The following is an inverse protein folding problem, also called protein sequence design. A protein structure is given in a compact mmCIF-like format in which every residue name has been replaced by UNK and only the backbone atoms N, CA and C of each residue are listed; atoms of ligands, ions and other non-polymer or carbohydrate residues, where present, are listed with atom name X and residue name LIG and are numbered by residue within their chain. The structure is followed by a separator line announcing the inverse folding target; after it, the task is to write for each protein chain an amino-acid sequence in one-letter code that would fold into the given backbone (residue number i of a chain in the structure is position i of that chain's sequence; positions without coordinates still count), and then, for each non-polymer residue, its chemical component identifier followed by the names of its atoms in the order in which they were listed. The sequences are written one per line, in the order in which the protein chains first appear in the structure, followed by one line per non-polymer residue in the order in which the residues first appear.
data_IF_952841229623
#
_entry.id   IF_952841229623
#
_cell.length_a   1.000
_cell.length_b   1.000
_cell.length_c   1.000
_cell.angle_alpha   90.00
_cell.angle_beta   90.00
_cell.angle_gamma   90.00
#
_symmetry.space_group_name_H-M   'P 1'
#
loop_
_entity.id
_entity.type
_entity.pdbx_description
1 polymer ?
#
# COMPACT_ATOMS: atom_id res chain seq x y z
N UNK A 1 36.71 -18.35 29.27
CA UNK A 1 36.52 -18.01 30.63
C UNK A 1 35.30 -19.39 31.24
N UNK A 2 34.39 -18.47 32.29
CA UNK A 2 32.83 -20.17 32.29
C UNK A 2 32.04 -19.81 31.42
N UNK A 3 31.42 -18.79 30.79
CA UNK A 3 30.55 -18.52 30.23
C UNK A 3 30.86 -19.51 28.35
N UNK A 4 32.28 -19.63 28.22
CA UNK A 4 32.24 -20.38 27.04
C UNK A 4 32.97 -21.92 27.18
N UNK A 5 32.00 -22.90 28.22
CA UNK A 5 33.18 -23.80 28.68
C UNK A 5 34.25 -24.02 29.11
N UNK A 6 35.13 -23.21 29.14
CA UNK A 6 36.69 -23.00 28.86
C UNK A 6 36.77 -23.44 30.04
N UNK A 7 36.11 -23.80 31.54
CA UNK A 7 36.55 -23.89 32.82
C UNK A 7 35.02 -24.33 33.55
N UNK A 8 34.97 -25.15 34.10
CA UNK A 8 34.18 -26.45 35.13
C UNK A 8 34.62 -26.42 36.11
N UNK A 9 33.30 -26.41 37.03
CA UNK A 9 33.19 -26.44 38.69
C UNK A 9 32.72 -28.25 38.54
N UNK A 10 34.50 -28.41 39.73
CA UNK A 10 34.65 -30.05 40.03
C UNK A 10 33.49 -30.09 41.10
N UNK A 11 31.83 -30.58 40.44
CA UNK A 11 31.02 -31.08 41.26
C UNK A 11 30.95 -31.67 42.55
N UNK A 12 32.18 -32.64 42.80
CA UNK A 12 32.74 -33.45 43.95
C UNK A 12 33.04 -32.05 44.89
N UNK A 13 33.16 -31.18 45.22
CA UNK A 13 33.70 -30.06 45.75
C UNK A 13 32.00 -29.65 46.52
N UNK A 14 30.87 -30.00 46.07
CA UNK A 14 29.58 -29.81 46.47
C UNK A 14 28.86 -31.18 46.80
N UNK A 15 29.91 -32.05 46.73
CA UNK A 15 29.00 -33.07 47.62
C UNK A 15 28.59 -34.22 46.46
N UNK A 16 28.48 -33.62 44.74
CA UNK A 16 27.96 -34.57 43.47
C UNK A 16 29.28 -35.08 43.25
N UNK A 17 28.96 -35.34 41.83
CA UNK A 17 29.56 -35.71 41.16
C UNK A 17 29.70 -35.69 39.30
N UNK A 18 31.00 -35.67 38.66
CA UNK A 18 31.44 -35.09 38.08
C UNK A 18 32.69 -33.57 37.67
N UNK A 19 32.13 -33.14 36.45
CA UNK A 19 32.36 -31.53 36.48
C UNK A 19 30.87 -30.56 35.60
N UNK A 20 31.02 -29.91 36.49
CA UNK A 20 29.82 -28.76 35.47
C UNK A 20 30.58 -27.68 34.63
N UNK A 21 30.13 -27.46 33.73
CA UNK A 21 30.19 -26.53 32.93
C UNK A 21 29.24 -25.43 32.73
N UNK A 22 29.47 -24.28 32.15
CA UNK A 22 28.35 -23.23 31.83
C UNK A 22 27.22 -23.86 31.24
N UNK A 23 26.87 -24.63 30.13
CA UNK A 23 26.05 -25.23 29.12
C UNK A 23 25.45 -25.67 29.94
N UNK A 24 25.93 -26.97 30.51
CA UNK A 24 25.49 -27.87 31.61
C UNK A 24 24.85 -27.32 32.32
N UNK A 25 25.32 -26.64 33.53
CA UNK A 25 24.41 -25.93 34.36
C UNK A 25 22.97 -25.11 33.58
N UNK A 26 23.06 -24.20 32.84
CA UNK A 26 21.86 -23.97 31.88
C UNK A 26 20.92 -24.50 31.56
N UNK A 27 21.28 -25.95 30.46
CA UNK A 27 20.62 -27.08 29.99
C UNK A 27 19.99 -27.96 31.64
N UNK A 28 20.63 -27.94 32.98
CA UNK A 28 20.08 -28.65 33.93
C UNK A 28 18.99 -27.78 34.62
N UNK A 29 19.34 -26.48 35.11
CA UNK A 29 18.66 -25.59 35.70
C UNK A 29 17.45 -25.11 34.98
N UNK A 30 17.03 -25.16 33.50
CA UNK A 30 16.15 -25.01 32.67
C UNK A 30 15.46 -25.43 32.48
N UNK A 31 14.92 -27.12 33.02
CA UNK A 31 14.34 -28.20 33.26
C UNK A 31 14.25 -28.94 34.36
N UNK A 32 14.97 -28.56 35.55
CA UNK A 32 15.17 -29.22 36.74
C UNK A 32 15.71 -28.55 37.91
N UNK A 33 15.61 -28.67 39.28
CA UNK A 33 16.46 -27.88 40.07
C UNK A 33 17.58 -27.22 39.81
N UNK A 34 18.19 -26.18 40.59
CA UNK A 34 19.47 -26.10 40.54
C UNK A 34 20.13 -26.51 41.36
N UNK A 35 21.18 -27.67 40.54
CA UNK A 35 22.36 -28.46 41.37
C UNK A 35 23.09 -27.65 42.32
N UNK A 36 23.40 -26.36 42.38
CA UNK A 36 24.17 -25.80 43.06
C UNK A 36 23.70 -25.36 44.26
N UNK A 37 22.26 -24.33 44.44
CA UNK A 37 21.60 -23.84 45.22
C UNK A 37 20.45 -24.52 46.07
N UNK A 38 19.79 -25.19 45.44
CA UNK A 38 18.47 -25.57 45.10
C UNK A 38 17.72 -25.36 44.60
N UNK A 39 15.93 -24.78 44.67
CA UNK A 39 15.32 -24.35 43.54
C UNK A 39 15.30 -24.36 42.79
N UNK A 40 14.45 -23.30 41.76
CA UNK A 40 14.37 -23.68 40.63
C UNK A 40 14.77 -21.85 40.33
N UNK A 41 15.12 -21.61 38.94
CA UNK A 41 15.22 -20.50 38.00
C UNK A 41 14.02 -19.77 37.55
N UNK A 42 14.03 -18.53 37.86
CA UNK A 42 13.04 -17.62 37.56
C UNK A 42 12.80 -17.75 36.19
N UNK A 43 14.16 -17.91 35.05
CA UNK A 43 13.14 -18.23 33.83
C UNK A 43 13.90 -19.65 33.65
N UNK A 44 13.16 -20.65 34.12
CA UNK A 44 13.27 -22.43 33.85
C UNK A 44 12.01 -22.51 33.65
N UNK A 45 11.28 -23.66 33.27
CA UNK A 45 10.53 -24.31 33.04
C UNK A 45 9.22 -24.48 34.27
N UNK A 46 9.76 -24.59 35.69
CA UNK A 46 9.23 -24.33 36.88
C UNK A 46 9.06 -23.04 37.28
N UNK A 47 9.75 -22.02 36.72
CA UNK A 47 9.27 -20.90 36.69
C UNK A 47 9.58 -20.28 38.43
N UNK A 48 11.03 -20.13 38.73
CA UNK A 48 11.22 -19.54 40.24
C UNK A 48 10.86 -20.69 41.52
N UNK A 49 10.77 -20.30 42.50
CA UNK A 49 10.64 -21.04 43.76
C UNK A 49 9.81 -19.95 44.91
N UNK A 50 8.95 -19.93 45.40
CA UNK A 50 8.72 -19.12 46.43
C UNK A 50 7.69 -19.69 47.35
N UNK A 51 8.14 -19.55 48.52
CA UNK A 51 8.35 -20.41 50.06
C UNK A 51 8.26 -22.03 49.73
N UNK A 52 8.94 -22.52 49.24
CA UNK A 52 9.55 -23.93 48.95
C UNK A 52 9.15 -24.36 47.73
N UNK A 53 8.38 -23.80 47.14
CA UNK A 53 7.38 -24.69 46.16
C UNK A 53 7.57 -23.76 44.54
N UNK A 54 7.62 -24.58 43.52
CA UNK A 54 7.79 -23.87 42.49
C UNK A 54 6.62 -23.08 41.88
N UNK A 55 6.50 -22.17 41.10
CA UNK A 55 4.89 -21.38 40.68
C UNK A 55 4.60 -22.67 39.97
N UNK A 56 5.22 -23.81 39.00
CA UNK A 56 4.36 -24.67 38.40
C UNK A 56 4.03 -25.99 39.46
N UNK A 57 4.52 -25.69 40.58
CA UNK A 57 3.73 -27.15 41.36
C UNK A 57 3.22 -26.12 42.16
N UNK A 58 2.70 -24.49 42.59
CA UNK A 58 1.57 -24.21 42.82
C UNK A 58 0.55 -23.90 42.15
N UNK A 59 0.28 -24.45 40.77
CA UNK A 59 -0.80 -24.79 39.95
C UNK A 59 -1.04 -25.60 40.11
N UNK A 60 -0.45 -26.57 41.20
CA UNK A 60 -1.30 -28.45 41.25
C UNK A 60 -0.40 -29.17 40.24
N UNK A 61 0.44 -28.76 39.43
CA UNK A 61 1.54 -29.60 38.27
C UNK A 61 2.38 -30.24 38.75
N UNK A 62 2.87 -31.72 38.27
CA UNK A 62 4.14 -32.25 38.68
C UNK A 62 5.73 -31.53 38.49
N UNK A 63 6.57 -31.30 39.33
CA UNK A 63 7.68 -30.43 38.94
C UNK A 63 8.52 -31.35 37.90
N UNK A 64 8.74 -30.27 36.75
CA UNK A 64 9.18 -30.51 35.80
C UNK A 64 11.09 -31.52 35.75
N UNK A 65 11.57 -31.97 35.32
CA UNK A 65 12.44 -32.37 35.78
C UNK A 65 13.04 -33.32 34.74
N UNK A 66 13.77 -32.15 33.42
CA UNK A 66 14.01 -33.09 32.23
C UNK A 66 15.47 -33.06 32.09
N UNK A 67 16.10 -34.17 31.57
CA UNK A 67 17.79 -34.77 31.72
C UNK A 67 18.21 -33.36 30.93
N UNK A 68 19.47 -33.01 31.30
CA UNK A 68 19.97 -31.60 30.58
C UNK A 68 20.00 -31.74 28.97
N UNK A 69 20.49 -32.97 28.51
CA UNK A 69 20.18 -33.46 27.13
C UNK A 69 19.23 -32.71 25.99
N UNK A 70 17.74 -32.55 26.86
CA UNK A 70 16.73 -32.83 26.03
C UNK A 70 16.29 -31.07 26.36
N UNK A 71 16.82 -30.73 27.30
CA UNK A 71 16.88 -28.96 27.64
C UNK A 71 17.05 -28.63 26.88
N UNK A 72 18.79 -29.07 26.74
CA UNK A 72 19.40 -28.11 25.63
C UNK A 72 18.75 -28.50 24.16
N UNK A 73 17.94 -29.40 24.00
CA UNK A 73 17.38 -29.37 23.18
C UNK A 73 16.57 -28.74 22.63
N UNK A 74 15.86 -27.98 23.55
CA UNK A 74 14.16 -27.31 23.70
C UNK A 74 15.19 -26.01 23.61
N UNK A 75 16.23 -25.58 24.40
CA UNK A 75 16.72 -23.94 23.89
C UNK A 75 17.46 -23.87 22.74
N UNK A 76 18.22 -24.70 22.29
CA UNK A 76 19.40 -24.42 20.92
C UNK A 76 19.28 -25.15 19.94
N UNK A 77 17.89 -26.14 20.07
CA UNK A 77 17.62 -26.88 18.33
C UNK A 77 17.76 -25.93 17.59
N UNK A 78 18.44 -26.12 16.23
CA UNK A 78 18.54 -24.80 15.26
C UNK A 78 17.71 -24.50 14.64
N UNK A 79 16.18 -25.24 14.89
CA UNK A 79 15.33 -25.03 13.82
C UNK A 79 13.97 -24.47 14.77
N UNK A 80 13.63 -24.94 16.13
CA UNK A 80 12.81 -24.93 17.36
C UNK A 80 13.81 -24.13 18.23
N UNK A 81 14.54 -24.17 19.04
CA UNK A 81 15.40 -24.10 20.09
C UNK A 81 14.36 -22.79 20.45
N UNK A 82 14.13 -22.37 21.42
CA UNK A 82 13.63 -21.50 22.06
C UNK A 82 15.00 -20.27 22.43
N UNK A 83 15.97 -20.17 22.44
CA UNK A 83 16.93 -19.03 22.22
C UNK A 83 17.00 -19.10 21.02
N UNK A 84 16.64 -19.38 19.82
CA UNK A 84 17.33 -19.60 18.85
C UNK A 84 16.07 -18.07 17.93
N UNK A 85 16.77 -17.33 17.13
CA UNK A 85 15.73 -16.62 16.26
C UNK A 85 14.70 -16.79 15.99
N UNK A 86 14.94 -17.87 14.71
CA UNK A 86 13.76 -18.79 14.37
C UNK A 86 12.62 -19.59 15.35
N UNK A 87 13.46 -20.54 16.28
CA UNK A 87 12.60 -20.64 17.33
C UNK A 87 11.82 -20.34 18.44
N UNK A 88 12.30 -18.87 18.65
CA UNK A 88 11.43 -17.72 19.38
C UNK A 88 10.36 -17.21 18.60
N UNK A 89 10.41 -16.74 17.33
CA UNK A 89 9.40 -16.32 16.05
C UNK A 89 8.39 -17.67 16.10
N UNK A 90 8.77 -18.84 16.06
CA UNK A 90 8.03 -19.33 15.70
C UNK A 90 7.25 -19.91 16.92
N UNK A 91 7.49 -20.08 18.03
CA UNK A 91 6.69 -20.04 19.16
C UNK A 91 5.81 -18.91 19.44
N UNK A 92 6.33 -17.29 19.60
CA UNK A 92 5.32 -16.32 19.64
C UNK A 92 4.66 -16.22 18.64
N UNK A 93 4.51 -16.64 17.10
CA UNK A 93 3.57 -16.70 16.25
C UNK A 93 2.51 -17.85 16.80
N UNK A 94 2.90 -19.02 17.10
CA UNK A 94 2.45 -19.87 17.74
C UNK A 94 1.13 -19.48 18.68
N UNK A 95 1.59 -18.94 19.85
CA UNK A 95 1.15 -18.27 21.13
C UNK A 95 -0.07 -17.43 20.45
N UNK A 96 -0.03 -16.73 19.28
CA UNK A 96 -0.73 -15.46 19.13
C UNK A 96 -1.35 -15.73 17.92
N UNK A 97 -1.19 -16.69 17.15
CA UNK A 97 -2.19 -16.95 15.69
C UNK A 97 -2.83 -18.10 16.25
N UNK A 98 -2.38 -18.99 17.13
CA UNK A 98 -3.25 -20.34 17.93
C UNK A 98 -2.56 -21.16 16.74
N UNK A 99 -1.57 -20.96 15.55
CA UNK A 99 -1.85 -22.25 14.63
C UNK A 99 0.41 -21.97 14.80
N UNK A 100 0.41 -23.46 13.92
CA UNK A 100 1.61 -23.16 13.33
C UNK A 100 1.84 -22.54 11.94
N UNK A 101 3.03 -21.73 11.84
CA UNK A 101 2.92 -21.41 10.27
C UNK A 101 3.00 -22.79 9.39
N UNK A 102 2.44 -22.82 8.38
CA UNK A 102 2.02 -24.20 7.38
C UNK A 102 3.38 -24.49 7.20
N UNK A 103 4.37 -25.36 8.21
CA UNK A 103 5.23 -26.31 8.03
C UNK A 103 5.29 -27.63 7.75
N UNK A 104 4.12 -27.99 7.69
CA UNK A 104 3.68 -29.00 8.11
C UNK A 104 2.81 -29.76 6.66
N UNK A 105 3.71 -30.30 5.83
CA UNK A 105 3.43 -30.52 4.19
C UNK A 105 2.59 -29.41 3.61
N UNK A 106 2.95 -27.81 4.09
CA UNK A 106 2.22 -27.10 3.79
C UNK A 106 0.74 -26.51 4.50
N UNK A 107 0.55 -27.23 5.39
CA UNK A 107 -0.54 -27.24 6.24
C UNK A 107 -0.45 -26.77 7.90
N UNK A 108 -1.26 -25.67 7.89
CA UNK A 108 -1.11 -25.30 9.86
C UNK A 108 -1.70 -26.25 10.97
N UNK A 109 -0.99 -26.60 11.56
CA UNK A 109 -1.91 -27.27 13.05
C UNK A 109 -2.34 -26.30 14.11
N UNK A 110 -3.42 -26.90 14.89
CA UNK A 110 -3.74 -25.86 16.20
C UNK A 110 -2.63 -25.92 16.68
N UNK A 111 -2.48 -24.68 17.67
CA UNK A 111 -1.53 -24.58 18.52
C UNK A 111 -1.74 -24.64 19.67
N UNK A 112 -1.25 -26.03 20.30
CA UNK A 112 -1.57 -26.09 21.49
C UNK A 112 -0.59 -27.37 22.02
N UNK A 113 -0.75 -28.21 23.56
CA UNK A 113 0.24 -29.02 23.73
C UNK A 113 0.46 -30.28 22.99
N UNK A 114 -0.55 -30.84 22.74
CA UNK A 114 0.09 -31.96 21.91
C UNK A 114 1.21 -31.52 20.43
N UNK A 115 0.73 -30.61 19.52
CA UNK A 115 1.54 -29.99 18.86
C UNK A 115 2.67 -29.49 19.23
N UNK A 116 3.01 -29.03 20.37
CA UNK A 116 4.00 -28.36 20.91
C UNK A 116 5.29 -29.81 21.31
N UNK A 117 4.30 -30.55 21.99
CA UNK A 117 5.01 -32.20 22.86
C UNK A 117 5.17 -32.58 21.34
N UNK A 118 5.04 -32.91 20.44
CA UNK A 118 5.27 -33.63 18.89
C UNK A 118 6.63 -33.21 18.64
N UNK A 119 6.90 -31.24 18.61
CA UNK A 119 7.15 -30.67 17.53
C UNK A 119 9.08 -30.88 18.94
N UNK A 120 8.58 -30.82 19.76
CA UNK A 120 9.93 -30.98 20.98
C UNK A 120 10.30 -32.20 21.26
N UNK A 121 9.53 -33.17 21.26
CA UNK A 121 9.59 -34.64 22.01
C UNK A 121 9.91 -34.89 23.62
N UNK A 122 8.59 -33.58 23.84
CA UNK A 122 7.95 -34.00 25.56
C UNK A 122 6.96 -34.67 25.83
N UNK A 123 6.44 -34.26 27.31
CA UNK A 123 5.16 -34.75 27.31
C UNK A 123 4.47 -33.39 27.48
N UNK A 124 3.15 -33.55 27.71
CA UNK A 124 2.51 -32.36 27.53
C UNK A 124 2.32 -31.59 28.98
N UNK A 125 2.86 -31.90 29.55
CA UNK A 125 3.06 -31.07 30.82
C UNK A 125 3.91 -29.94 31.17
N UNK A 126 5.66 -31.17 30.35
CA UNK A 126 6.41 -29.59 29.86
C UNK A 126 5.84 -28.91 28.97
N UNK A 127 5.01 -29.28 27.81
CA UNK A 127 4.82 -28.54 26.77
C UNK A 127 4.05 -27.24 27.60
N UNK A 128 2.87 -27.16 28.35
CA UNK A 128 2.08 -26.69 29.44
C UNK A 128 3.38 -25.08 29.50
N UNK A 129 3.91 -26.09 30.45
CA UNK A 129 5.49 -25.25 31.26
C UNK A 129 5.89 -23.98 30.36
N UNK A 130 6.24 -24.51 29.27
CA UNK A 130 6.78 -24.03 27.89
C UNK A 130 5.94 -22.32 27.42
N UNK A 131 4.82 -22.96 27.56
CA UNK A 131 3.68 -22.32 27.10
C UNK A 131 3.43 -20.64 27.82
N UNK A 132 3.76 -21.11 29.25
CA UNK A 132 3.51 -20.84 30.12
C UNK A 132 4.80 -19.66 30.50
N UNK A 133 5.96 -20.21 30.40
CA UNK A 133 7.07 -19.41 30.44
C UNK A 133 7.43 -18.41 29.40
N UNK A 134 6.84 -18.45 28.01
CA UNK A 134 6.96 -18.05 27.13
C UNK A 134 6.27 -16.63 27.54
N UNK A 135 4.70 -16.71 27.37
CA UNK A 135 3.98 -15.98 27.54
C UNK A 135 3.72 -15.23 29.07
N UNK A 136 4.02 -16.24 30.35
CA UNK A 136 2.87 -15.86 31.47
C UNK A 136 2.14 -16.11 31.82
N UNK A 137 1.65 -15.69 32.90
CA UNK A 137 0.36 -15.91 34.02
C UNK A 137 0.02 -13.88 33.98
N UNK A 138 -0.84 -13.23 33.88
CA UNK A 138 -0.92 -12.07 34.40
C UNK A 138 -0.64 -11.80 35.14
N UNK A 139 -0.63 -12.47 36.52
CA UNK A 139 0.39 -12.38 37.60
C UNK A 139 2.09 -12.58 38.12
N UNK A 140 2.16 -13.25 37.03
CA UNK A 140 3.93 -13.52 36.69
C UNK A 140 4.46 -13.34 35.29
N UNK A 141 5.66 -13.02 35.43
CA UNK A 141 6.17 -12.22 34.26
C UNK A 141 6.97 -13.44 33.40
N UNK A 142 6.34 -13.51 31.90
CA UNK A 142 6.45 -14.66 31.03
C UNK A 142 7.95 -13.87 30.33
N UNK A 143 8.31 -14.23 29.17
CA UNK A 143 9.42 -14.14 28.32
C UNK A 143 8.54 -12.59 27.48
N UNK A 144 7.90 -13.18 26.90
CA UNK A 144 7.22 -12.14 26.21
C UNK A 144 5.92 -11.87 26.54
N UNK A 145 5.68 -11.98 27.81
CA UNK A 145 4.16 -11.71 28.20
C UNK A 145 3.85 -9.78 28.17
N UNK A 146 2.74 -9.59 28.51
CA UNK A 146 2.23 -8.61 28.21
C UNK A 146 2.26 -7.27 29.08
N UNK A 147 2.51 -7.38 30.66
CA UNK A 147 3.42 -6.79 31.52
C UNK A 147 4.33 -6.23 31.14
N UNK A 148 5.10 -5.08 32.22
CA UNK A 148 6.32 -4.47 32.42
C UNK A 148 7.40 -5.47 33.10
N UNK A 149 6.46 -5.99 33.87
CA UNK A 149 7.13 -7.00 34.58
C UNK A 149 7.66 -8.53 33.72
N UNK A 150 7.07 -8.70 32.08
CA UNK A 150 7.63 -9.84 31.12
C UNK A 150 9.40 -9.04 31.00
N UNK A 151 9.88 -10.47 30.90
CA UNK A 151 11.69 -10.21 30.55
C UNK A 151 12.05 -9.76 29.31
N UNK A 152 11.61 -9.21 27.70
CA UNK A 152 11.63 -8.92 26.97
C UNK A 152 11.16 -7.37 27.08
N UNK A 153 9.86 -7.00 27.15
CA UNK A 153 9.37 -5.55 27.36
C UNK A 153 9.87 -5.08 28.48
N UNK A 154 10.69 -5.73 29.71
CA UNK A 154 11.60 -4.64 31.20
C UNK A 154 12.92 -4.39 30.33
N UNK A 155 13.01 -5.39 29.59
CA UNK A 155 14.14 -5.50 29.19
C UNK A 155 14.69 -4.14 28.03
N UNK A 156 13.32 -4.08 26.99
CA UNK A 156 13.40 -2.86 26.12
C UNK A 156 13.21 -1.96 26.94
N UNK A 157 12.61 -1.88 28.03
CA UNK A 157 12.05 -0.29 28.33
C UNK A 157 13.85 0.09 29.45
N UNK A 158 14.19 -1.05 29.90
CA UNK A 158 15.45 -0.86 30.71
C UNK A 158 16.70 0.09 29.29
N UNK A 159 16.40 -0.01 28.05
CA UNK A 159 17.43 0.18 27.45
C UNK A 159 16.81 1.99 26.75
N UNK A 160 15.41 2.11 27.27
CA UNK A 160 14.67 3.65 27.00
C UNK A 160 13.91 3.36 25.67
N UNK A 161 13.38 2.07 25.45
CA UNK A 161 12.40 2.34 24.93
C UNK A 161 11.17 2.38 26.01
N UNK A 162 10.18 3.33 25.39
CA UNK A 162 8.86 3.72 25.51
C UNK A 162 7.61 3.40 25.21
N UNK A 163 6.38 2.63 25.63
CA UNK A 163 5.39 2.47 24.88
C UNK A 163 4.85 3.74 24.07
N UNK A 164 4.93 5.15 24.59
CA UNK A 164 4.63 6.23 24.18
C UNK A 164 5.66 7.26 23.82
N UNK A 165 6.22 7.93 22.91
CA UNK A 165 6.81 8.55 22.53
C UNK A 165 6.44 10.26 22.22
N UNK A 166 7.12 10.90 22.78
CA UNK A 166 6.82 12.62 22.43
C UNK A 166 8.08 13.14 21.27
N UNK A 167 7.99 13.56 20.67
CA UNK A 167 9.01 13.80 19.29
C UNK A 167 8.11 14.86 18.07
N UNK A 168 9.03 15.78 17.75
CA UNK A 168 8.90 16.97 17.11
C UNK A 168 8.16 16.27 15.62
N UNK A 169 7.65 16.57 14.44
CA UNK A 169 6.55 16.21 13.04
C UNK A 169 8.19 15.64 12.62
N UNK A 170 9.07 16.74 12.22
CA UNK A 170 10.33 16.18 11.46
C UNK A 170 11.06 15.06 11.52
N UNK A 171 10.89 14.76 13.28
CA UNK A 171 11.59 13.70 13.56
C UNK A 171 10.68 12.45 13.25
N UNK A 172 9.44 12.36 13.41
CA UNK A 172 8.72 11.67 12.91
C UNK A 172 8.06 11.38 11.14
N UNK A 173 8.53 12.09 10.59
CA UNK A 173 8.04 12.23 9.26
C UNK A 173 9.19 12.00 8.71
N UNK A 174 10.58 12.26 8.84
CA UNK A 174 11.59 12.44 7.83
C UNK A 174 13.36 11.49 9.09
N UNK A 175 12.50 10.96 10.00
CA UNK A 175 13.71 10.56 11.07
C UNK A 175 13.88 10.27 12.24
N UNK A 176 14.02 9.46 12.76
CA UNK A 176 14.04 8.98 14.16
C UNK A 176 15.35 7.94 14.25
N UNK A 177 15.84 7.65 15.44
CA UNK A 177 16.31 6.62 15.90
C UNK A 177 15.95 6.19 16.90
N UNK A 178 15.01 4.70 16.52
CA UNK A 178 14.53 3.80 17.08
C UNK A 178 15.41 3.30 18.64
N UNK A 179 14.62 2.94 19.81
CA UNK A 179 15.28 2.27 21.10
C UNK A 179 15.21 0.82 21.01
N UNK A 180 14.64 0.49 20.34
CA UNK A 180 14.26 -0.92 20.28
C UNK A 180 15.38 -1.80 19.35
N UNK A 181 15.62 -1.23 18.19
CA UNK A 181 16.27 -1.57 16.77
C UNK A 181 17.62 -1.11 17.10
N UNK A 182 17.72 0.30 17.36
CA UNK A 182 18.65 0.93 17.23
C UNK A 182 19.14 1.45 16.14
N UNK A 183 18.16 1.31 15.29
CA UNK A 183 17.90 1.98 13.82
C UNK A 183 17.39 2.79 13.36
N UNK A 184 17.36 3.62 12.09
CA UNK A 184 16.98 4.88 12.13
C UNK A 184 15.65 4.43 11.11
N UNK A 185 14.29 5.06 11.38
CA UNK A 185 13.08 5.05 10.55
C UNK A 185 12.62 6.27 10.59
N UNK A 186 11.69 6.46 9.23
CA UNK A 186 11.23 7.25 8.81
C UNK A 186 10.18 6.81 8.27
N UNK A 187 9.22 7.76 8.16
CA UNK A 187 7.68 7.44 7.15
C UNK A 187 7.88 8.31 5.91
N UNK A 188 8.61 9.06 5.56
CA UNK A 188 8.73 9.49 4.54
C UNK A 188 10.52 9.32 4.20
N UNK A 189 10.29 9.07 2.59
CA UNK A 189 11.79 9.27 1.92
C UNK A 189 12.52 10.47 1.98
N UNK A 190 13.85 10.66 2.34
CA UNK A 190 14.50 12.03 2.13
C UNK A 190 16.19 11.30 1.76
N UNK A 191 17.03 11.96 1.32
CA UNK A 191 18.35 11.99 1.52
C UNK A 191 18.87 11.46 2.42
N UNK A 192 18.61 12.34 3.34
CA UNK A 192 18.96 11.43 4.66
C UNK A 192 18.01 11.51 6.04
N UNK A 193 17.97 11.04 7.07
CA UNK A 193 17.33 10.82 8.44
C UNK A 193 17.39 12.58 8.70
N UNK A 194 16.21 13.14 9.55
CA UNK A 194 16.19 13.66 9.82
C UNK A 194 17.36 14.28 10.89
N UNK A 195 18.26 15.56 11.16
CA UNK A 195 18.69 15.07 12.85
C UNK A 195 20.25 14.31 12.81
N UNK A 196 20.35 12.96 11.69
CA UNK A 196 21.03 11.94 11.47
C UNK A 196 22.55 12.53 11.58
N UNK A 197 22.93 13.46 11.11
CA UNK A 197 24.00 14.11 10.42
C UNK A 197 24.79 13.14 8.93
N UNK A 198 23.79 13.14 8.16
CA UNK A 198 24.01 12.43 7.39
C UNK A 198 23.89 11.29 6.95
N UNK A 199 23.23 10.73 8.09
CA UNK A 199 23.20 9.21 7.04
C UNK A 199 21.82 8.93 6.30
N UNK A 200 22.36 8.28 5.31
CA UNK A 200 21.62 8.22 4.14
C UNK A 200 20.05 7.51 4.04
N UNK A 201 18.91 7.93 3.67
CA UNK A 201 17.97 6.94 3.89
C UNK A 201 17.49 6.51 2.66
N UNK A 202 18.25 5.28 1.95
CA UNK A 202 18.10 4.80 1.01
C UNK A 202 18.77 5.13 -0.29
N UNK A 203 18.91 4.81 -1.43
CA UNK A 203 19.01 5.12 -2.70
C UNK A 203 18.16 5.76 -3.73
N UNK A 204 17.04 6.43 -2.96
CA UNK A 204 16.02 6.41 -4.18
C UNK A 204 15.34 5.49 -5.28
N UNK A 205 14.08 5.38 -5.45
CA UNK A 205 13.33 4.14 -5.98
C UNK A 205 13.65 5.35 -7.30
N UNK A 206 13.48 3.85 -8.29
CA UNK A 206 13.28 3.62 -9.71
C UNK A 206 11.90 3.23 -10.07
N UNK A 207 11.35 3.95 -11.03
CA UNK A 207 10.43 3.42 -11.44
C UNK A 207 10.79 2.50 -13.12
N UNK A 208 10.09 2.01 -13.63
CA UNK A 208 10.53 1.35 -14.91
C UNK A 208 8.58 1.68 -15.32
N UNK A 209 8.13 2.61 -16.45
CA UNK A 209 7.60 2.62 -16.74
C UNK A 209 7.08 2.68 -18.61
N UNK A 210 5.61 2.30 -18.59
CA UNK A 210 5.36 1.97 -20.04
C UNK A 210 5.13 2.88 -20.85
N UNK A 211 6.09 3.32 -21.99
CA UNK A 211 5.63 4.53 -22.92
C UNK A 211 4.08 4.82 -23.66
N UNK A 212 3.76 3.30 -24.11
CA UNK A 212 2.43 3.14 -24.74
C UNK A 212 3.00 2.88 -26.19
N UNK A 213 4.27 2.66 -26.68
CA UNK A 213 5.21 2.31 -28.15
C UNK A 213 5.56 1.01 -28.07
N UNK A 214 5.21 0.32 -27.10
CA UNK A 214 5.17 -1.24 -27.05
C UNK A 214 3.75 -2.44 -26.80
N UNK A 215 3.88 -3.01 -27.83
CA UNK A 215 2.35 -3.55 -27.47
C UNK A 215 2.71 -4.14 -26.46
N UNK A 216 1.54 -4.49 -25.28
CA UNK A 216 1.25 -5.39 -23.96
C UNK A 216 1.47 -4.46 -22.87
N UNK A 217 1.51 -3.13 -22.94
CA UNK A 217 1.19 -2.32 -21.57
C UNK A 217 0.62 -1.17 -22.25
N UNK A 218 -0.35 -0.33 -21.11
CA UNK A 218 -0.65 1.23 -21.88
C UNK A 218 0.20 1.65 -20.99
N UNK A 219 -0.26 3.21 -22.01
CA UNK A 219 1.05 4.24 -21.82
C UNK A 219 0.98 4.93 -20.32
N UNK A 220 1.85 4.70 -19.67
CA UNK A 220 2.30 5.66 -18.12
C UNK A 220 1.98 4.19 -17.08
N UNK A 221 1.28 2.93 -17.93
CA UNK A 221 1.61 2.04 -16.80
C UNK A 221 3.02 1.58 -15.92
N UNK A 222 3.20 1.33 -14.72
CA UNK A 222 4.44 0.78 -14.09
C UNK A 222 4.63 -0.46 -14.60
N UNK A 223 5.59 -0.77 -14.64
CA UNK A 223 6.28 -2.25 -14.96
C UNK A 223 6.95 -3.08 -14.03
N UNK A 224 7.99 -1.96 -13.17
CA UNK A 224 8.20 -2.20 -12.05
C UNK A 224 9.04 -1.14 -11.29
N UNK A 225 9.64 -1.48 -10.16
CA UNK A 225 9.97 -0.72 -9.10
C UNK A 225 11.37 -1.24 -8.52
N UNK A 226 11.85 -0.75 -8.69
CA UNK A 226 13.65 -1.21 -8.63
C UNK A 226 14.02 -2.36 -8.95
N UNK A 227 13.55 -2.70 -10.22
CA UNK A 227 13.80 -4.49 -10.58
C UNK A 227 12.88 -5.05 -10.14
N UNK A 228 11.52 -4.85 -9.26
CA UNK A 228 10.81 -5.78 -9.11
C UNK A 228 9.51 -5.71 -9.73
N UNK A 229 9.20 -6.23 -9.60
CA UNK A 229 7.15 -6.35 -10.70
C UNK A 229 6.31 -6.51 -9.38
N UNK A 230 6.75 -6.44 -8.52
CA UNK A 230 6.02 -6.61 -6.81
C UNK A 230 6.42 -5.66 -5.93
N UNK A 231 5.30 -5.20 -4.96
CA UNK A 231 5.65 -4.24 -3.87
C UNK A 231 6.51 -4.59 -3.17
N UNK A 232 7.61 -3.82 -2.39
CA UNK A 232 8.89 -4.52 -1.65
C UNK A 232 8.53 -5.47 -0.62
N UNK A 233 7.54 -5.44 -0.20
CA UNK A 233 6.84 -5.83 1.20
C UNK A 233 6.14 -7.48 0.93
N UNK A 234 5.80 -7.20 -0.48
CA UNK A 234 4.65 -8.31 -0.76
C UNK A 234 5.35 -9.25 -2.09
N UNK A 235 6.61 -10.10 -1.94
CA UNK A 235 7.95 -10.46 -2.96
C UNK A 235 7.47 -12.01 -3.06
N UNK A 236 8.06 -12.04 -3.94
CA UNK A 236 8.67 -13.86 -3.85
C UNK A 236 9.41 -14.51 -2.14
N UNK A 237 10.41 -13.26 -1.97
CA UNK A 237 11.42 -13.85 -1.04
C UNK A 237 10.56 -13.54 0.62
N UNK A 238 9.58 -12.34 0.95
CA UNK A 238 8.67 -12.17 2.31
C UNK A 238 7.95 -13.36 1.87
N UNK A 239 7.41 -13.87 0.82
CA UNK A 239 6.31 -15.03 0.73
C UNK A 239 7.24 -16.45 1.24
N UNK A 240 8.34 -16.59 0.60
CA UNK A 240 8.93 -17.86 1.25
C UNK A 240 9.50 -17.78 2.60
N UNK A 241 9.52 -16.60 3.42
CA UNK A 241 10.41 -16.03 4.74
C UNK A 241 8.73 -16.52 5.82
N UNK A 242 7.63 -16.24 5.26
CA UNK A 242 6.64 -16.28 5.48
C UNK A 242 6.24 -17.46 5.68
N UNK A 243 6.36 -18.20 5.03
CA UNK A 243 6.23 -19.61 4.52
C UNK A 243 4.44 -19.30 3.97
N UNK A 244 4.33 -18.29 2.86
CA UNK A 244 3.21 -17.97 2.17
C UNK A 244 2.06 -17.20 2.99
N UNK A 245 2.09 -16.73 3.81
CA UNK A 245 1.59 -16.11 5.04
C UNK A 245 1.21 -14.71 4.69
N UNK A 246 2.21 -14.37 3.91
CA UNK A 246 2.42 -13.34 3.35
C UNK A 246 2.36 -13.36 1.85
N UNK A 247 1.50 -13.40 1.06
CA UNK A 247 1.36 -13.58 -0.65
C UNK A 247 2.12 -12.58 -1.46
N UNK A 248 3.00 -12.73 -2.72
CA UNK A 248 3.45 -11.65 -3.65
C UNK A 248 2.09 -10.66 -3.90
N UNK A 249 2.29 -9.50 -4.43
CA UNK A 249 1.23 -8.90 -5.11
C UNK A 249 2.18 -7.46 -6.17
N UNK A 250 1.27 -7.93 -7.42
CA UNK A 250 2.30 -7.50 -8.52
C UNK A 250 1.66 -5.46 -8.52
N UNK A 251 3.15 -4.62 -8.60
CA UNK A 251 2.51 -3.59 -8.59
C UNK A 251 2.49 -3.12 -10.65
N UNK A 252 2.74 -4.20 -11.34
CA UNK A 252 2.58 -4.22 -12.72
C UNK A 252 0.72 -3.92 -13.38
N UNK A 253 0.81 -2.84 -14.27
CA UNK A 253 -0.67 -2.12 -14.53
C UNK A 253 -1.04 -1.10 -13.84
N UNK A 254 -0.15 -0.54 -12.67
CA UNK A 254 -0.56 0.86 -11.69
C UNK A 254 -0.47 1.59 -13.00
N UNK A 255 -1.59 2.67 -12.49
CA UNK A 255 -1.36 4.00 -13.57
C UNK A 255 -0.26 4.92 -12.98
N UNK A 256 0.57 5.68 -13.84
CA UNK A 256 1.61 6.57 -13.62
C UNK A 256 0.70 8.16 -13.99
N UNK A 257 -0.34 8.03 -14.07
CA UNK A 257 -1.02 9.37 -14.43
C UNK A 257 -2.28 9.50 -15.95
N UNK A 258 -2.30 7.83 -16.12
CA UNK A 258 -3.05 7.49 -17.36
C UNK A 258 -4.60 6.68 -16.88
N UNK A 259 -5.67 7.06 -17.55
CA UNK A 259 -6.41 5.30 -17.42
C UNK A 259 -6.91 5.08 -18.54
N UNK A 260 -7.03 3.86 -18.34
CA UNK A 260 -7.40 3.46 -20.15
C UNK A 260 -9.35 3.17 -20.44
N UNK A 261 -9.41 3.40 -18.85
CA UNK A 261 -11.15 2.65 -18.77
C UNK A 261 -11.18 1.51 -18.78
N UNK A 262 -10.71 0.55 -18.22
CA UNK A 262 -10.44 -0.51 -18.44
C UNK A 262 -9.75 -1.25 -17.07
N UNK A 263 -9.82 -2.02 -16.49
CA UNK A 263 -8.81 -2.87 -15.47
C UNK A 263 -8.08 -1.95 -14.96
N UNK A 264 -8.08 -0.76 -14.88
CA UNK A 264 -6.94 -0.13 -14.58
C UNK A 264 -6.55 0.31 -12.90
N UNK A 265 -5.56 0.28 -12.37
CA UNK A 265 -5.24 -0.24 -10.88
C UNK A 265 -4.28 1.39 -10.63
N UNK A 266 -4.02 1.42 -9.53
CA UNK A 266 -3.31 2.66 -8.93
C UNK A 266 -2.74 1.83 -7.69
N UNK A 267 -1.18 2.32 -7.81
CA UNK A 267 0.00 2.03 -6.52
C UNK A 267 -0.68 3.25 -5.63
N UNK A 268 -1.14 2.62 -4.17
CA UNK A 268 -1.30 3.66 -3.24
C UNK A 268 0.11 3.59 -2.14
N UNK A 269 0.95 4.39 -2.88
CA UNK A 269 2.54 4.51 -2.17
C UNK A 269 3.10 4.06 -1.81
N UNK A 270 3.15 2.58 -2.16
CA UNK A 270 3.24 1.45 -2.22
C UNK A 270 2.71 0.06 -0.98
N UNK A 271 2.01 1.16 -0.15
CA UNK A 271 1.17 0.31 0.87
C UNK A 271 0.10 -0.59 0.66
N UNK A 272 -0.24 -0.21 -1.02
CA UNK A 272 -1.61 -1.44 -1.13
C UNK A 272 -1.59 -1.23 -3.04
N UNK A 273 -2.23 -2.28 -3.80
CA UNK A 273 -3.06 -2.06 -4.82
C UNK A 273 -3.92 -1.98 -4.75
N UNK A 274 -4.45 -0.79 -5.76
CA UNK A 274 -6.25 -0.96 -5.70
C UNK A 274 -6.59 -0.85 -6.81
N UNK A 275 -8.03 -1.30 -7.23
CA UNK A 275 -8.60 -1.07 -8.35
C UNK A 275 -9.40 -0.24 -8.66
N UNK A 276 -9.18 0.61 -10.51
CA UNK A 276 -9.78 2.12 -10.25
C UNK A 276 -11.69 1.63 -10.63
N UNK A 277 -12.74 2.03 -10.07
CA UNK A 277 -14.05 1.96 -10.85
C UNK A 277 -14.10 3.73 -11.48
N UNK A 278 -14.75 3.89 -12.97
CA UNK A 278 -15.14 4.61 -12.97
C UNK A 278 -16.84 4.91 -13.42
N UNK A 279 -17.16 5.65 -12.95
CA UNK A 279 -18.61 5.34 -12.36
C UNK A 279 -19.47 6.60 -13.11
N UNK A 280 -18.74 7.89 -13.21
CA UNK A 280 -19.15 9.50 -13.70
C UNK A 280 -18.43 9.80 -14.99
N UNK A 281 -19.50 10.91 -15.14
CA UNK A 281 -18.62 11.95 -15.67
C UNK A 281 -18.78 13.08 -15.43
N UNK A 282 -18.05 14.32 -15.70
CA UNK A 282 -17.70 15.72 -14.73
C UNK A 282 -16.89 16.27 -16.23
N UNK A 283 -17.16 17.76 -15.39
CA UNK A 283 -15.88 18.70 -16.10
C UNK A 283 -14.91 19.18 -15.24
N UNK A 284 -13.70 19.71 -15.58
CA UNK A 284 -12.77 20.56 -14.69
C UNK A 284 -12.38 21.35 -15.58
N UNK A 285 -12.53 22.79 -15.30
CA UNK A 285 -12.26 23.85 -16.01
C UNK A 285 -12.72 23.66 -17.83
N UNK A 286 -13.53 23.71 -17.98
CA UNK A 286 -14.50 23.21 -19.13
C UNK A 286 -13.85 21.67 -20.39
N UNK A 287 -12.83 21.35 -19.54
CA UNK A 287 -12.33 19.56 -20.18
C UNK A 287 -13.55 18.82 -19.66
N UNK A 288 -14.14 17.86 -20.64
CA UNK A 288 -15.04 16.47 -19.89
C UNK A 288 -13.63 15.47 -19.41
N UNK A 289 -14.39 15.06 -18.76
CA UNK A 289 -13.96 14.19 -17.20
C UNK A 289 -14.82 12.99 -16.83
N UNK A 290 -13.99 11.80 -17.13
CA UNK A 290 -14.51 10.08 -16.51
C UNK A 290 -14.18 10.34 -15.11
N UNK A 291 -14.99 10.21 -14.19
CA UNK A 291 -15.21 10.64 -12.40
C UNK A 291 -14.70 9.09 -12.58
N UNK A 292 -13.15 8.79 -11.99
CA UNK A 292 -12.70 7.61 -10.90
C UNK A 292 -12.67 7.63 -9.97
N UNK A 293 -12.89 6.64 -9.00
CA UNK A 293 -12.30 6.18 -7.69
C UNK A 293 -11.53 4.93 -7.50
N UNK A 294 -10.85 4.75 -6.08
CA UNK A 294 -10.39 3.51 -5.51
C UNK A 294 -10.07 3.89 -4.55
N UNK A 295 -10.31 2.56 -3.58
CA UNK A 295 -10.17 2.40 -2.07
C UNK A 295 -9.61 1.04 -1.77
N UNK A 296 -9.20 1.58 -0.22
CA UNK A 296 -8.41 0.20 0.41
C UNK A 296 -8.98 0.29 1.58
N UNK A 297 -9.45 -1.10 1.89
CA UNK A 297 -10.54 -1.39 3.10
C UNK A 297 -9.17 -1.56 4.27
N UNK A 298 -9.22 -0.60 5.37
CA UNK A 298 -8.30 -0.41 6.56
C UNK A 298 -8.53 -1.92 7.45
N UNK A 299 -9.08 -2.38 7.79
CA UNK A 299 -9.81 -3.60 8.46
C UNK A 299 -9.08 -4.93 7.64
N UNK A 300 -8.88 -5.07 6.30
CA UNK A 300 -8.70 -6.08 5.27
C UNK A 300 -6.80 -5.86 5.10
N UNK A 301 -6.48 -4.64 5.50
CA UNK A 301 -5.10 -4.25 5.00
C UNK A 301 -4.07 -4.07 6.04
N UNK A 302 -3.44 -4.78 7.03
CA UNK A 302 -2.33 -5.06 7.68
C UNK A 302 -1.21 -4.65 6.77
N UNK A 303 -0.53 -3.63 7.56
CA UNK A 303 0.95 -3.07 6.41
C UNK A 303 1.88 -3.71 7.63
N UNK A 304 2.12 -4.23 8.76
CA UNK A 304 3.47 -4.71 9.25
C UNK A 304 4.44 -5.42 9.11
N UNK A 305 4.25 -6.32 7.78
CA UNK A 305 5.28 -6.23 7.27
C UNK A 305 6.22 -5.74 6.46
N UNK A 306 5.45 -4.28 5.80
CA UNK A 306 6.41 -3.08 5.24
C UNK A 306 7.20 -2.32 6.54
N UNK A 307 6.60 -2.16 7.56
CA UNK A 307 7.20 -1.40 8.55
C UNK A 307 7.96 -2.22 9.39
N UNK A 308 7.96 -3.96 9.01
CA UNK A 308 9.47 -4.39 9.93
C UNK A 308 10.38 -4.52 9.01
N UNK A 309 9.31 -5.06 7.90
CA UNK A 309 10.85 -5.96 6.65
C UNK A 309 11.45 -6.54 7.37
N UNK A 310 11.28 -7.70 8.12
CA UNK A 310 12.18 -8.65 8.77
C UNK A 310 12.82 -9.76 7.79
N UNK A 311 12.13 -10.12 6.81
CA UNK A 311 11.74 -10.66 5.78
C UNK A 311 11.97 -12.45 7.06
N UNK A 312 10.81 -12.73 7.68
CA UNK A 312 11.17 -13.70 8.97
C UNK A 312 9.85 -13.88 9.10
N UNK A 313 9.06 -14.69 9.97
CA UNK A 313 7.97 -14.85 10.06
C UNK A 313 7.11 -14.39 11.13
N UNK A 314 8.31 -13.21 11.89
CA UNK A 314 7.49 -12.36 12.51
C UNK A 314 6.96 -10.83 11.83
N UNK A 315 7.27 -11.08 10.25
CA UNK A 315 6.28 -10.20 9.61
C UNK A 315 5.19 -10.63 9.28
N UNK A 316 4.48 -11.98 9.35
CA UNK A 316 3.40 -12.86 9.88
C UNK A 316 2.50 -12.71 10.87
N UNK A 317 3.54 -12.43 12.00
CA UNK A 317 2.99 -12.79 13.87
C UNK A 317 1.81 -11.86 13.73
N UNK A 318 0.89 -12.08 14.71
CA UNK A 318 -0.01 -11.15 14.84
C UNK A 318 0.39 -10.41 15.65
N UNK A 319 -0.36 -9.64 15.37
CA UNK A 319 0.40 -7.95 16.87
C UNK A 319 1.53 -7.82 16.93
N UNK A 320 2.66 -8.13 16.05
CA UNK A 320 3.81 -7.19 16.25
C UNK A 320 4.13 -6.39 16.08
N UNK A 321 3.20 -5.74 15.04
CA UNK A 321 3.35 -4.19 14.98
C UNK A 321 2.10 -4.07 13.98
N UNK A 322 0.98 -3.80 14.33
CA UNK A 322 -0.42 -3.88 14.07
C UNK A 322 -1.42 -3.01 13.30
N UNK A 323 -0.53 -2.41 12.57
CA UNK A 323 -1.06 -1.19 11.68
C UNK A 323 -1.77 -1.39 10.36
N UNK A 324 -2.70 -0.90 10.27
CA UNK A 324 -3.41 -0.91 9.16
C UNK A 324 -3.76 -0.15 8.18
N UNK A 325 -3.85 -0.21 7.02
CA UNK A 325 -3.90 1.27 5.88
C UNK A 325 -5.56 1.20 5.39
N UNK A 326 -5.57 2.31 5.26
CA UNK A 326 -7.20 2.69 4.27
C UNK A 326 -6.53 3.76 3.85
N UNK A 327 -7.55 3.78 2.51
CA UNK A 327 -7.22 5.09 1.59
C UNK A 327 -8.30 5.35 0.98
N UNK A 328 -8.89 6.21 0.67
CA UNK A 328 -10.20 6.70 -0.45
C UNK A 328 -9.11 7.84 -1.59
N UNK A 329 -9.63 7.51 -2.96
CA UNK A 329 -8.87 8.00 -3.85
C UNK A 329 -10.13 8.59 -5.03
N UNK A 330 -9.65 9.56 -5.09
CA UNK A 330 -11.35 10.39 -6.56
C UNK A 330 -10.14 11.03 -7.26
N UNK A 331 -10.37 10.51 -8.94
CA UNK A 331 -9.36 11.02 -9.81
C UNK A 331 -10.43 11.34 -10.96
N UNK A 332 -9.80 12.20 -11.61
CA UNK A 332 -10.55 12.87 -12.82
C UNK A 332 -9.75 12.68 -14.16
N UNK A 333 -10.02 12.05 -15.06
CA UNK A 333 -9.24 11.75 -16.06
C UNK A 333 -9.76 12.02 -17.28
N UNK A 334 -9.32 12.74 -18.07
CA UNK A 334 -9.93 13.50 -19.33
C UNK A 334 -10.21 12.11 -20.85
N UNK A 335 -11.35 12.48 -21.14
CA UNK A 335 -12.68 11.42 -21.43
C UNK A 335 -11.81 11.02 -22.89
N UNK A 336 -10.98 11.18 -23.51
CA UNK A 336 -10.01 11.24 -24.83
C UNK A 336 -8.51 10.63 -24.74
N UNK A 337 -7.89 10.80 -24.02
CA UNK A 337 -6.40 10.96 -24.00
C UNK A 337 -6.69 9.96 -22.50
N UNK A 338 -7.37 9.85 -21.75
CA UNK A 338 -7.37 9.13 -20.21
C UNK A 338 -6.47 10.17 -18.87
N UNK A 339 -5.42 11.01 -19.74
CA UNK A 339 -4.80 11.65 -19.06
C UNK A 339 -5.60 12.23 -17.23
N UNK A 340 -5.04 11.76 -16.13
CA UNK A 340 -5.43 12.43 -14.83
C UNK A 340 -5.37 13.72 -14.79
N UNK A 341 -6.26 14.57 -14.92
CA UNK A 341 -6.07 16.18 -14.34
C UNK A 341 -6.51 16.66 -13.37
N UNK A 342 -7.08 16.07 -12.46
CA UNK A 342 -7.09 15.99 -11.29
C UNK A 342 -7.48 15.06 -10.16
N UNK A 343 -7.30 14.89 -8.83
CA UNK A 343 -7.36 14.05 -8.23
C UNK A 343 -7.27 14.62 -6.18
N UNK A 344 -7.92 13.52 -5.76
CA UNK A 344 -7.78 13.91 -4.39
C UNK A 344 -7.04 12.59 -3.82
N UNK A 345 -6.68 11.76 -2.86
CA UNK A 345 -6.52 10.95 -1.87
C UNK A 345 -6.35 11.78 -0.45
N UNK A 346 -6.85 10.31 0.44
CA UNK A 346 -6.92 10.70 1.84
C UNK A 346 -6.94 9.02 2.58
N UNK A 347 -5.46 9.06 3.27
CA UNK A 347 -4.71 7.75 3.17
C UNK A 347 -4.15 8.07 4.58
N UNK A 348 -5.16 6.98 5.35
CA UNK A 348 -4.64 6.78 7.10
C UNK A 348 -4.74 5.81 7.66
N UNK A 349 -3.40 5.94 8.28
CA UNK A 349 -3.05 4.98 8.95
C UNK A 349 -3.51 4.43 10.60
N UNK A 350 -4.06 3.48 10.68
CA UNK A 350 -4.91 3.15 11.98
C UNK A 350 -3.85 1.78 12.82
N UNK A 351 -4.06 2.01 14.05
CA UNK A 351 -3.22 1.06 14.91
C UNK A 351 -4.54 0.26 15.48
N UNK A 352 -4.38 -1.20 15.76
CA UNK A 352 -5.33 -1.99 16.13
C UNK A 352 -4.92 -2.34 18.20
N UNK A 353 -5.81 -1.53 18.78
CA UNK A 353 -5.86 -1.42 19.49
C UNK A 353 -6.25 -2.58 20.63
N UNK A 354 -7.10 -3.64 20.23
CA UNK A 354 -6.90 -4.56 20.85
C UNK A 354 -5.62 -5.25 21.75
N UNK A 355 -6.11 -6.04 22.42
CA UNK A 355 -5.09 -6.46 23.22
C UNK A 355 -4.29 -7.43 21.96
N UNK A 356 -3.02 -7.64 22.16
CA UNK A 356 -2.17 -8.62 20.89
C UNK A 356 -2.56 -10.43 20.94
N UNK A 357 -2.95 -10.84 21.88
CA UNK A 357 -3.72 -12.11 21.99
C UNK A 357 -5.24 -12.49 20.86
N UNK A 358 -5.40 -11.32 20.63
CA UNK A 358 -6.98 -10.98 19.81
C UNK A 358 -6.48 -10.67 18.44
N UNK A 359 -5.57 -10.64 18.00
CA UNK A 359 -5.02 -9.73 16.30
C UNK A 359 -5.19 -10.43 15.51
N UNK A 360 -5.19 -11.78 16.15
CA UNK A 360 -4.64 -13.58 14.64
C UNK A 360 -6.50 -12.77 13.84
N UNK A 361 -7.36 -12.24 14.49
CA UNK A 361 -8.47 -12.25 13.81
C UNK A 361 -8.76 -10.87 12.72
N UNK A 362 -9.50 -10.93 12.22
CA UNK A 362 -9.28 -9.15 11.58
C UNK A 362 -10.04 -8.16 12.39
N UNK A 363 -9.63 -7.00 12.56
CA UNK A 363 -10.49 -6.45 13.38
C UNK A 363 -11.49 -5.49 12.46
N UNK A 364 -12.39 -4.90 13.75
CA UNK A 364 -13.55 -4.53 13.32
C UNK A 364 -13.09 -2.55 13.18
N UNK A 365 -13.78 -1.61 12.57
CA UNK A 365 -13.28 -0.72 12.34
C UNK A 365 -13.25 0.10 13.92
N UNK A 366 -13.88 -0.26 14.77
CA UNK A 366 -14.30 -0.10 16.02
C UNK A 366 -13.25 -0.40 17.45
N UNK A 367 -11.97 -0.89 16.57
CA UNK A 367 -10.99 -1.60 17.00
C UNK A 367 -9.72 -0.84 16.74
N UNK A 368 -10.35 -0.16 15.51
CA UNK A 368 -8.88 0.71 14.55
C UNK A 368 -8.87 1.83 15.27
N UNK A 369 -7.80 2.81 15.70
CA UNK A 369 -7.65 4.18 16.13
C UNK A 369 -6.87 4.96 14.85
N UNK A 370 -7.38 5.77 14.24
CA UNK A 370 -6.35 6.52 13.96
C UNK A 370 -5.30 7.50 14.38
N UNK A 371 -4.07 7.00 13.78
CA UNK A 371 -3.21 7.61 14.00
C UNK A 371 -2.25 9.17 13.59
N UNK A 372 -2.24 8.62 12.18
CA UNK A 372 -2.20 10.00 10.44
C UNK A 372 -2.87 9.90 9.77
N UNK A 373 -3.07 10.87 9.16
CA UNK A 373 -3.93 11.06 8.14
C UNK A 373 -3.04 11.75 6.68
N UNK A 374 -2.91 11.04 5.54
CA UNK A 374 -2.25 11.77 4.26
C UNK A 374 -3.36 12.73 3.46
N UNK A 375 -3.71 13.78 3.63
CA UNK A 375 -4.37 14.11 2.50
C UNK A 375 -3.16 14.97 1.10
N UNK A 376 -3.20 14.48 -0.07
CA UNK A 376 -3.10 14.80 -1.22
C UNK A 376 -3.85 15.60 -1.84
N UNK A 377 -3.95 16.42 -2.81
CA UNK A 377 -4.94 16.93 -3.97
C UNK A 377 -4.12 17.86 -5.00
N UNK A 378 -4.23 17.34 -5.89
CA UNK A 378 -3.72 17.98 -7.34
C UNK A 378 -4.71 18.54 -8.61
N UNK A 379 -4.42 19.30 -9.21
CA UNK A 379 -4.93 19.84 -10.57
C UNK A 379 -4.57 20.59 -11.34
N UNK A 380 -4.18 20.46 -12.81
CA UNK A 380 -4.08 20.93 -13.49
C UNK A 380 -4.37 22.46 -13.52
N UNK A 381 -3.42 22.92 -13.98
CA UNK A 381 -3.50 24.78 -13.98
C UNK A 381 -4.16 25.47 -14.57
N UNK A 382 -4.76 26.78 -14.10
CA UNK A 382 -5.34 27.12 -15.02
C UNK A 382 -4.99 27.61 -16.77
N UNK A 383 -3.49 28.05 -16.57
CA UNK A 383 -3.41 28.03 -18.03
C UNK A 383 -3.34 26.58 -18.91
N UNK A 384 -2.28 25.51 -18.30
CA UNK A 384 -2.34 24.48 -18.97
C UNK A 384 -3.63 23.67 -19.15
N UNK A 385 -5.24 23.73 -18.53
CA UNK A 385 -6.21 23.60 -19.02
C UNK A 385 -7.18 24.28 -19.81
N UNK A 386 -6.65 25.64 -20.13
CA UNK A 386 -6.96 26.41 -21.61
C UNK A 386 -6.38 25.84 -22.13
N UNK A 387 -5.09 25.70 -22.50
CA UNK A 387 -4.41 25.16 -23.47
C UNK A 387 -4.48 23.88 -24.25
N UNK A 388 -5.04 23.03 -23.35
CA UNK A 388 -5.67 21.07 -23.42
C UNK A 388 -6.97 21.70 -23.48
N UNK A 389 -7.99 22.83 -23.52
CA UNK A 389 -9.23 22.86 -23.79
C UNK A 389 -9.38 23.44 -24.95
N UNK A 390 -8.40 24.10 -25.53
CA UNK A 390 -7.90 24.95 -27.11
C UNK A 390 -7.55 23.51 -27.81
N UNK A 391 -6.32 22.56 -27.59
CA UNK A 391 -5.76 21.43 -27.98
C UNK A 391 -6.84 20.57 -28.45
N UNK A 392 -7.78 19.62 -27.27
CA UNK A 392 -8.29 18.94 -27.46
C UNK A 392 -9.97 18.73 -27.57
N UNK A 393 -10.75 19.66 -26.53
CA UNK A 393 -12.01 20.16 -26.85
C UNK A 393 -12.58 20.41 -27.68
N UNK A 394 -12.04 21.72 -27.84
CA UNK A 394 -12.81 22.72 -29.15
C UNK A 394 -12.25 22.45 -30.74
N UNK A 395 -11.15 21.56 -30.63
CA UNK A 395 -10.82 20.73 -32.08
C UNK A 395 -12.13 19.50 -32.37
N UNK A 396 -12.84 19.47 -31.13
CA UNK A 396 -13.84 18.36 -31.90
C UNK A 396 -15.29 18.64 -32.13
N UNK A 397 -15.17 20.62 -31.52
CA UNK A 397 -16.58 21.12 -32.43
C UNK A 397 -16.68 20.89 -33.87
N UNK A 398 -17.64 20.12 -34.15
CA UNK A 398 -18.01 20.14 -36.20
C UNK A 398 -17.70 21.45 -36.88
N UNK A 399 -18.66 22.62 -36.02
CA UNK A 399 -18.83 24.12 -36.95
C UNK A 399 -17.94 24.72 -36.18
N UNK A 400 -16.97 24.94 -35.74
CA UNK A 400 -16.27 25.92 -34.12
C UNK A 400 -14.93 25.61 -33.83
N UNK A 401 -14.31 24.10 -34.53
CA UNK A 401 -13.05 23.49 -34.59
C UNK A 401 -12.11 24.19 -34.72
N UNK A 402 -12.42 25.75 -35.30
CA UNK A 402 -11.41 26.84 -36.33
C UNK A 402 -11.18 27.83 -35.68
N UNK A 403 -12.25 27.88 -34.41
CA UNK A 403 -12.21 29.94 -33.76
C UNK A 403 -11.52 30.05 -32.77
N UNK A 404 -10.44 28.86 -32.55
CA UNK A 404 -9.48 28.82 -31.52
C UNK A 404 -7.94 28.88 -32.07
N UNK A 405 -7.78 29.19 -33.43
CA UNK A 405 -7.19 29.82 -34.21
C UNK A 405 -5.21 29.60 -33.85
N UNK A 406 -5.44 28.04 -33.13
CA UNK A 406 -4.04 27.26 -32.94
C UNK A 406 -3.26 26.79 -34.17
N UNK A 407 -3.99 26.45 -35.23
CA UNK A 407 -3.07 26.09 -36.15
C UNK A 407 -3.64 26.95 -37.55
N UNK A 408 -2.89 26.62 -38.58
CA UNK A 408 -2.98 27.41 -39.81
C UNK A 408 -4.16 27.20 -40.74
N UNK A 409 -4.72 26.11 -40.56
CA UNK A 409 -5.82 25.52 -40.89
C UNK A 409 -7.23 26.13 -40.99
N UNK A 410 -6.71 27.03 -39.43
CA UNK A 410 -8.04 28.03 -38.86
C UNK A 410 -8.52 28.77 -39.86
N UNK A 411 -6.69 29.92 -40.03
CA UNK A 411 -7.45 30.65 -40.56
C UNK A 411 -8.14 30.63 -42.16
N UNK A 412 -7.95 29.34 -42.68
CA UNK A 412 -8.20 28.65 -44.38
C UNK A 412 -9.89 28.49 -44.04
N UNK A 413 -10.06 27.80 -43.09
CA UNK A 413 -11.30 27.97 -43.09
C UNK A 413 -11.72 29.22 -41.88
N UNK A 414 -11.51 29.90 -41.48
CA UNK A 414 -12.11 31.44 -41.50
C UNK A 414 -12.48 32.18 -43.09
N UNK A 415 -11.55 32.14 -43.98
CA UNK A 415 -11.33 32.75 -45.26
C UNK A 415 -12.30 32.10 -45.94
N UNK A 416 -12.73 30.76 -45.96
CA UNK A 416 -13.69 29.91 -46.64
C UNK A 416 -15.43 30.19 -45.96
N UNK A 417 -14.92 30.28 -44.32
CA UNK A 417 -16.79 30.73 -43.90
C UNK A 417 -16.55 32.70 -44.61
N UNK A 418 -15.80 33.38 -44.38
CA UNK A 418 -15.89 34.89 -44.94
C UNK A 418 -16.03 34.90 -46.44
N UNK A 419 -15.93 34.02 -47.12
CA UNK A 419 -15.60 33.84 -48.59
C UNK A 419 -17.57 33.41 -49.16
N UNK A 420 -17.79 32.32 -48.48
CA UNK A 420 -19.00 31.96 -48.68
C UNK A 420 -20.03 32.80 -48.35
N UNK A 421 -20.06 33.27 -46.96
CA UNK A 421 -20.93 34.50 -46.53
C UNK A 421 -20.90 35.87 -47.46
N UNK A 422 -19.92 36.25 -47.71
CA UNK A 422 -19.70 37.04 -48.98
C UNK A 422 -20.54 36.71 -50.42
N UNK A 423 -20.34 35.20 -51.07
CA UNK A 423 -21.17 34.93 -52.01
C UNK A 423 -22.61 34.77 -52.03
N UNK A 424 -22.90 34.76 -50.64
CA UNK A 424 -24.47 34.18 -50.45
C UNK A 424 -25.27 35.84 -50.43
N UNK A 425 -24.15 36.78 -50.26
CA UNK A 425 -24.68 38.34 -50.02
C UNK A 425 -24.88 38.76 -51.25
N UNK A 426 -23.67 38.63 -52.45
CA UNK A 426 -23.83 39.47 -53.44
C UNK A 426 -24.39 38.35 -54.12
N UNK A 427 -24.92 37.20 -54.11
CA UNK A 427 -26.09 35.96 -53.99
C UNK A 427 -27.42 36.76 -54.30
N UNK A 428 -27.80 37.09 -52.96
CA UNK A 428 -28.92 37.74 -52.25
C UNK A 428 -29.15 38.70 -53.18
N UNK A 429 -27.78 40.19 -53.67
CA UNK A 429 -28.08 41.27 -53.48
C UNK A 429 -28.22 41.34 -54.71
N UNK A 430 -27.65 40.03 -56.05
CA UNK A 430 -28.00 40.02 -57.60
C UNK A 430 -29.59 39.30 -57.93
N UNK A 431 -29.88 38.67 -57.06
CA UNK A 431 -31.32 38.18 -57.10
C UNK A 431 -32.86 39.43 -56.64
N UNK A 432 -32.05 40.27 -55.84
CA UNK A 432 -33.25 41.33 -55.46
C UNK A 432 -32.94 42.54 -56.69
N UNK A 433 -31.50 42.86 -56.90
CA UNK A 433 -31.66 43.46 -58.10
C UNK A 433 -32.14 42.71 -59.53
N UNK A 434 -31.82 41.54 -59.72
CA UNK A 434 -32.59 40.45 -61.03
C UNK A 434 -34.45 40.75 -60.61
N UNK A 435 -35.07 41.05 -59.75
CA UNK A 435 -36.33 41.01 -59.02
C UNK A 435 -36.72 42.92 -60.19
N UNK A 436 -35.89 43.68 -59.98
CA UNK A 436 -35.94 44.98 -60.46
C UNK A 436 -35.95 45.00 -61.99
N UNK A 437 -34.71 44.25 -62.41
CA UNK A 437 -34.46 44.29 -63.90
C UNK A 437 -35.57 43.30 -64.12
N UNK A 438 -36.49 42.25 -64.45
CA UNK A 438 -37.84 41.87 -64.39
C UNK A 438 -38.52 43.08 -64.86
N UNK A 439 -39.26 43.42 -63.76
CA UNK A 439 -40.18 44.95 -63.89
C UNK A 439 -39.47 46.04 -64.53
N UNK A 440 -38.20 46.03 -65.15
CA UNK A 440 -37.67 46.99 -65.47
C UNK A 440 -37.73 46.36 -67.61
N UNK A 441 -37.66 45.10 -67.56
CA UNK A 441 -37.18 44.22 -69.21
C UNK A 441 -39.18 44.24 -69.40
N UNK A 442 -39.70 43.72 -68.09
CA UNK A 442 -41.43 44.04 -68.44
C UNK A 442 -42.07 45.94 -68.62
N UNK A 443 -41.29 46.47 -68.17
CA UNK A 443 -41.64 48.17 -68.69
C UNK A 443 -40.95 48.43 -70.27
N UNK A 444 -39.98 47.66 -70.14
CA UNK A 444 -38.71 48.07 -71.76
C UNK A 444 -39.49 46.89 -72.78
N UNK A 445 -40.36 46.17 -72.57
CA UNK A 445 -40.94 45.53 -73.42
C UNK A 445 -42.13 45.86 -73.97
N UNK A 446 -43.11 46.90 -73.05
CA UNK A 446 -44.17 47.16 -73.57
C UNK A 446 -43.62 48.62 -74.19
N UNK A 447 -42.72 49.68 -74.27
CA UNK A 447 -42.21 50.32 -74.93
C UNK A 447 -41.34 50.25 -76.38
N UNK A 448 -41.37 48.68 -76.42
CA UNK A 448 -40.95 48.22 -78.07
C UNK A 448 -41.91 48.18 -78.33
N UNK A 449 -42.82 47.54 -78.02
CA UNK A 449 -44.14 47.29 -78.92
C UNK A 449 -45.10 48.51 -79.03
N UNK A 450 -44.90 49.27 -78.81
CA UNK A 450 -45.16 50.54 -79.24
C UNK A 450 -44.77 51.17 -80.03
N UNK A 451 -43.72 51.34 -80.51
CA UNK A 451 -42.62 52.00 -81.83
C UNK A 451 -42.78 50.87 -82.85
N UNK A 452 -43.40 50.14 -83.46
CA UNK A 452 -43.25 49.43 -84.49
C UNK A 452 -44.60 48.65 -85.21
N UNK A 453 -45.62 49.98 -84.80
CA UNK A 453 -46.30 50.16 -85.84
C UNK A 453 -47.05 51.77 -85.96
N UNK A 454 -46.04 52.27 -86.45
CA UNK A 454 -45.76 53.67 -87.14
C UNK A 454 -45.23 54.07 -88.31
N UNK A 455 -44.47 52.95 -89.56
CA UNK A 455 -44.38 53.35 -90.41
C UNK A 455 -44.35 52.25 -92.05
N UNK A 456 -45.99 52.19 -92.52
CA UNK A 456 -45.82 52.19 -93.81
C UNK A 456 -47.41 52.44 -94.54
N UNK A 457 -46.89 52.93 -95.57
CA UNK A 457 -47.15 53.57 -97.02
C UNK A 457 -48.51 54.97 -96.58
N UNK A 458 -48.68 55.91 -97.08
CA UNK A 458 -49.72 56.92 -97.87
C UNK A 458 -49.72 56.37 -99.34
N UNK A 459 -51.05 56.64 -99.99
CA UNK A 459 -51.02 56.88 -101.01
C UNK A 459 -51.69 55.59 -101.85
N UNK A 460 -53.36 55.65 -102.57
CA UNK A 460 -54.21 55.24 -103.32
C UNK A 460 -55.32 55.33 -103.27
N UNK A 461 -55.69 56.67 -103.87
CA UNK A 461 -57.03 56.80 -104.37
C UNK A 461 -58.22 56.41 -105.21
N UNK A 462 -59.07 56.88 -105.09
CA UNK A 462 -60.60 56.51 -105.94
C UNK A 462 -60.97 55.54 -106.32
N UNK A 463 -62.12 54.47 -106.35
CA UNK A 463 -63.09 55.80 -107.04
C UNK A 463 -64.65 54.63 -106.55
N UNK A 464 -65.78 55.54 -106.65
CA UNK A 464 -67.14 55.07 -106.78
C UNK A 464 -67.72 54.18 -105.73
N UNK A 465 -69.09 54.66 -105.89
CA UNK A 465 -70.61 53.60 -105.80
C UNK A 465 -71.39 53.84 -104.17
#
# INVERSE_FOLDING_TARGET
GWFNDSTSLPMVLLGGSGEMTASLFVNTTFGAEDPLNGGYLSTSLNIGQEDGSSLWELLGRDAIDLHPTLSGHILYNETTGLTTQGGAVLFLYGELSGQTPPIFDGNSLPWNETTISTMYGVDENVSSAMRLLMMGDPAKAGIYGTTADAKVPGYLMSNGVMPYLTQSFNNWLLGWQDAATGDWLSLETNETYYGSGGVANGDGTNYTMCTGEAGGCDQGETLAEDGSTYLSWRNEAMATETYGLITPESLVGTTGGFLTGSGDKVDVSGYAIADITCDGTSTVKGIPVDDCSASVTATERNIQANLLETYTLLDATPGALPVYFGSEITMQAEQLSGLIIAGESSSTFYLDTRAHTSQASAPSMSDLEPVFEIKSSSMIGDDDAEEMESAIVQNQDMLSYWTNFDSWIDWVTLLFWVGGIAMIAMGMIGAGNASTESDSLATAAAMEDADDEADSSDGGDEDAA
#
